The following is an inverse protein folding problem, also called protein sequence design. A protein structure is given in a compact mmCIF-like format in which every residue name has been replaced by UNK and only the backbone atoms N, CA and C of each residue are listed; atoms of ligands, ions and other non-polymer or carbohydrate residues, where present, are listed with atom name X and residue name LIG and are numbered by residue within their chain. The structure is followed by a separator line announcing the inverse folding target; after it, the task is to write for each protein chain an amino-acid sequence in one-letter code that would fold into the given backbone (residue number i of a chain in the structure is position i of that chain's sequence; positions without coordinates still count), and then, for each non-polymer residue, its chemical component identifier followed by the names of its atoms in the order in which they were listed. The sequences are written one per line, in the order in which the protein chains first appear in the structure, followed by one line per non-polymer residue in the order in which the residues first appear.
data_IF_317985553556
#
_entry.id   IF_317985553556
#
_cell.length_a   1.000
_cell.length_b   1.000
_cell.length_c   1.000
_cell.angle_alpha   90.00
_cell.angle_beta   90.00
_cell.angle_gamma   90.00
#
_symmetry.space_group_name_H-M   'P 1'
#
loop_
_entity.id
_entity.type
_entity.pdbx_description
1 polymer ?
#
# COMPACT_ATOMS: atom_id res chain seq x y z
N UNK A 1 15.54 -11.25 -5.76
CA UNK A 1 15.35 -11.39 -4.38
C UNK A 1 14.63 -12.68 -4.41
N UNK A 2 14.45 -14.11 -4.69
CA UNK A 2 13.59 -14.71 -4.91
C UNK A 2 12.65 -14.83 -3.22
N UNK A 3 11.37 -14.88 -3.02
CA UNK A 3 10.19 -15.15 -1.68
C UNK A 3 11.51 -16.29 -1.19
N UNK A 4 11.78 -16.11 0.11
CA UNK A 4 12.19 -17.65 0.93
C UNK A 4 11.07 -18.52 1.01
N UNK A 5 11.33 -19.41 0.65
CA UNK A 5 9.55 -20.26 0.65
C UNK A 5 9.06 -20.18 2.12
N UNK A 6 10.00 -20.50 3.25
CA UNK A 6 9.78 -20.57 4.35
C UNK A 6 8.58 -19.51 4.92
N UNK A 7 9.10 -18.00 4.38
CA UNK A 7 8.19 -17.30 4.55
C UNK A 7 7.50 -16.66 4.09
N UNK A 8 6.75 -17.60 3.06
CA UNK A 8 5.58 -17.69 2.65
C UNK A 8 4.18 -17.70 3.39
N UNK A 9 3.03 -16.84 3.60
CA UNK A 9 1.97 -17.28 4.78
C UNK A 9 0.51 -16.52 3.71
N UNK A 10 -0.05 -17.60 3.55
CA UNK A 10 -1.48 -17.03 2.86
C UNK A 10 -2.33 -16.10 3.89
N UNK A 11 -3.14 -15.14 3.01
CA UNK A 11 -4.03 -13.87 4.08
C UNK A 11 -4.83 -14.92 5.06
N UNK A 12 -4.91 -14.22 6.24
CA UNK A 12 -5.46 -14.26 7.25
C UNK A 12 -6.08 -13.51 8.46
N UNK A 13 -7.54 -13.85 8.38
CA UNK A 13 -8.60 -12.86 8.92
C UNK A 13 -8.41 -13.43 10.98
N UNK A 14 -7.59 -12.44 11.73
CA UNK A 14 -7.60 -12.23 12.86
C UNK A 14 -8.53 -10.99 13.70
N UNK A 15 -9.01 -11.46 14.88
CA UNK A 15 -9.03 -10.23 15.59
C UNK A 15 -8.84 -9.41 16.63
N UNK A 16 -8.11 -8.49 17.30
CA UNK A 16 -8.08 -7.82 18.00
C UNK A 16 -9.35 -7.20 18.79
N UNK A 17 -8.78 -7.44 19.83
CA UNK A 17 -10.35 -6.95 20.99
C UNK A 17 -9.87 -5.73 21.81
N UNK A 18 -11.23 -4.67 21.50
CA UNK A 18 -11.59 -3.56 21.63
C UNK A 18 -12.28 -3.59 23.24
N UNK A 19 -11.10 -3.60 24.45
CA UNK A 19 -12.17 -3.78 25.90
C UNK A 19 -12.76 -2.43 25.95
N UNK A 20 -12.67 -0.95 25.25
CA UNK A 20 -13.18 0.09 25.46
C UNK A 20 -14.25 0.20 24.91
N UNK A 21 -14.41 -0.55 24.05
CA UNK A 21 -15.97 -0.38 23.27
C UNK A 21 -17.26 -1.42 23.55
N UNK A 22 -18.39 -0.88 24.45
CA UNK A 22 -19.34 -1.97 24.44
C UNK A 22 -20.13 -1.91 23.69
N UNK A 23 -20.38 -3.68 23.15
CA UNK A 23 -21.02 -4.14 21.83
C UNK A 23 -20.45 -4.06 20.43
N UNK A 24 -19.09 -3.79 20.91
CA UNK A 24 -18.34 -4.42 19.70
C UNK A 24 -16.94 -4.90 20.02
N UNK A 25 -16.75 -5.59 20.35
CA UNK A 25 -15.84 -6.83 21.26
C UNK A 25 -14.65 -6.61 20.20
N UNK A 26 -14.57 -6.50 19.43
CA UNK A 26 -13.46 -6.98 18.26
C UNK A 26 -13.26 -6.01 16.76
N UNK A 27 -12.38 -6.15 16.55
CA UNK A 27 -11.51 -5.32 15.71
C UNK A 27 -11.35 -6.19 14.59
N UNK A 28 -11.83 -6.52 13.15
CA UNK A 28 -11.46 -7.65 12.16
C UNK A 28 -10.05 -7.18 11.96
N UNK A 29 -8.87 -8.43 11.55
CA UNK A 29 -8.27 -7.60 10.57
C UNK A 29 -7.67 -8.42 9.91
N UNK A 30 -7.15 -8.32 8.53
CA UNK A 30 -6.60 -9.15 7.78
C UNK A 30 -5.20 -9.14 7.34
N UNK A 31 -4.61 -10.06 7.50
CA UNK A 31 -3.19 -10.05 8.16
C UNK A 31 -2.45 -10.90 6.44
N UNK A 32 -2.07 -9.58 5.56
CA UNK A 32 -1.62 -9.92 4.46
C UNK A 32 -0.43 -10.05 3.92
N UNK A 33 0.40 -10.03 5.39
CA UNK A 33 2.33 -9.71 5.15
C UNK A 33 2.61 -10.79 4.94
N UNK A 34 3.94 -10.80 3.99
CA UNK A 34 4.26 -11.78 3.57
C UNK A 34 3.59 -12.54 2.40
N UNK A 35 2.76 -12.38 2.17
CA UNK A 35 1.52 -13.18 1.17
C UNK A 35 2.88 -13.07 -0.20
N UNK A 36 2.33 -14.07 -1.68
CA UNK A 36 3.04 -14.33 -2.66
C UNK A 36 2.95 -13.23 -3.73
N UNK A 37 1.42 -11.98 -3.57
CA UNK A 37 0.90 -11.83 -4.35
C UNK A 37 1.94 -10.33 -3.97
N UNK A 38 2.39 -10.40 -2.87
CA UNK A 38 3.30 -9.01 -2.64
C UNK A 38 4.07 -8.79 -3.77
N UNK A 39 5.00 -10.07 -3.19
CA UNK A 39 6.05 -10.25 -4.63
C UNK A 39 5.57 -10.06 -6.10
N UNK A 40 4.61 -10.30 -6.63
CA UNK A 40 3.61 -9.96 -7.90
C UNK A 40 3.62 -9.02 -8.14
N UNK A 41 2.38 -8.33 -7.58
CA UNK A 41 2.28 -6.70 -7.14
C UNK A 41 3.59 -6.14 -7.36
N UNK A 42 4.71 -5.75 -7.16
CA UNK A 42 6.02 -5.69 -6.67
C UNK A 42 6.57 -5.76 -8.95
N UNK A 43 6.65 -7.08 -8.92
CA UNK A 43 6.81 -7.24 -10.36
C UNK A 43 6.44 -6.53 -11.50
N UNK A 44 4.92 -6.71 -10.69
CA UNK A 44 3.69 -5.71 -12.22
C UNK A 44 3.93 -4.42 -12.35
N UNK A 45 4.46 -3.49 -10.83
CA UNK A 45 4.86 -2.33 -10.76
C UNK A 45 5.85 -2.01 -11.87
N UNK A 46 7.40 -2.73 -10.97
CA UNK A 46 8.25 -2.45 -12.33
C UNK A 46 7.97 -2.68 -13.98
N UNK A 47 6.66 -3.32 -14.35
CA UNK A 47 6.61 -3.42 -15.78
C UNK A 47 5.76 -2.28 -16.22
N UNK A 48 5.03 -1.94 -15.26
CA UNK A 48 4.05 -0.34 -15.75
C UNK A 48 5.13 0.58 -15.47
N UNK A 49 5.51 0.39 -14.73
CA UNK A 49 6.18 2.16 -13.73
C UNK A 49 6.51 3.08 -15.18
N UNK A 50 7.29 2.56 -16.60
CA UNK A 50 7.97 3.54 -17.57
C UNK A 50 6.80 4.23 -17.92
N UNK A 51 5.20 3.89 -18.35
CA UNK A 51 4.20 3.76 -19.03
C UNK A 51 3.47 5.27 -17.21
N UNK A 52 3.58 4.52 -16.21
CA UNK A 52 2.93 5.38 -15.45
C UNK A 52 3.66 6.83 -15.32
N UNK A 53 5.36 6.78 -15.00
CA UNK A 53 6.20 8.00 -15.21
C UNK A 53 5.85 8.60 -16.36
N UNK A 54 6.12 8.24 -17.64
CA UNK A 54 5.48 9.38 -18.28
C UNK A 54 3.97 9.51 -18.98
N UNK A 55 2.97 9.12 -18.42
CA UNK A 55 1.84 9.57 -18.94
C UNK A 55 0.84 10.14 -17.72
N UNK A 56 1.13 8.81 -16.44
CA UNK A 56 0.10 9.67 -15.62
C UNK A 56 0.86 10.36 -14.20
N UNK A 57 2.41 10.63 -14.22
CA UNK A 57 3.19 11.72 -13.59
C UNK A 57 2.22 12.65 -13.52
N UNK A 58 2.23 13.28 -14.16
CA UNK A 58 1.71 15.14 -13.96
C UNK A 58 0.26 14.66 -13.46
N UNK A 59 -0.20 13.92 -13.91
CA UNK A 59 -1.66 14.21 -13.44
C UNK A 59 -2.08 13.48 -12.07
N UNK A 60 -1.47 12.70 -11.68
CA UNK A 60 -1.40 11.98 -10.30
C UNK A 60 -0.45 12.09 -8.87
N UNK A 61 -1.06 12.14 -8.04
CA UNK A 61 -0.11 12.48 -6.97
C UNK A 61 0.01 11.18 -6.22
N UNK A 62 1.48 11.18 -6.16
CA UNK A 62 2.32 9.70 -5.83
C UNK A 62 2.03 9.81 -4.27
N UNK A 63 2.42 10.86 -3.40
CA UNK A 63 2.30 10.54 -1.82
C UNK A 63 2.05 12.10 -1.51
N UNK A 64 1.71 12.26 0.40
CA UNK A 64 1.61 13.36 0.78
C UNK A 64 2.83 14.47 0.56
N UNK A 65 4.10 14.47 0.18
CA UNK A 65 5.07 15.12 -0.05
C UNK A 65 5.60 15.44 -1.13
N UNK A 66 4.75 14.61 -2.18
CA UNK A 66 4.54 15.28 -3.70
C UNK A 66 3.03 16.01 -3.79
N UNK A 67 2.35 15.76 -3.08
CA UNK A 67 1.21 17.40 -2.56
C UNK A 67 1.52 18.22 -2.38
N UNK A 68 2.55 18.52 -1.16
CA UNK A 68 2.93 19.51 -0.86
C UNK A 68 3.90 19.90 -1.82
N UNK A 69 4.76 19.80 -2.40
CA UNK A 69 5.71 20.90 -3.23
C UNK A 69 4.93 21.20 -4.34
N UNK A 70 3.63 20.29 -5.36
CA UNK A 70 3.02 20.68 -6.02
C UNK A 70 2.32 21.74 -5.18
N UNK A 71 1.81 21.60 -4.14
CA UNK A 71 0.92 23.21 -3.80
C UNK A 71 1.90 24.12 -3.29
N UNK A 72 3.04 24.26 -3.12
CA UNK A 72 4.11 25.30 -2.80
C UNK A 72 4.25 25.97 -4.11
N UNK A 73 4.51 25.23 -5.04
CA UNK A 73 4.27 25.55 -6.98
C UNK A 73 2.94 27.01 -7.02
N UNK A 74 1.91 26.79 -6.23
CA UNK A 74 0.30 27.10 -6.78
C UNK A 74 0.49 28.70 -6.02
N UNK A 75 1.40 28.72 -4.62
CA UNK A 75 1.52 29.97 -4.06
C UNK A 75 2.59 30.48 -4.34
N UNK A 76 3.65 30.70 -5.27
CA UNK A 76 4.26 31.75 -5.73
C UNK A 76 3.47 32.32 -6.83
N UNK A 77 3.06 32.01 -7.41
CA UNK A 77 2.25 32.53 -8.34
C UNK A 77 1.16 33.61 -7.91
#
# INVERSE_FOLDING_TARGET
MMPKREKIQLAYLYFIPKPHKAGTPLRPIVSSMSMPTTGISKFLDKLIRPIFDKHARSTTIIDGVDLIHRLEAYTTN
#
